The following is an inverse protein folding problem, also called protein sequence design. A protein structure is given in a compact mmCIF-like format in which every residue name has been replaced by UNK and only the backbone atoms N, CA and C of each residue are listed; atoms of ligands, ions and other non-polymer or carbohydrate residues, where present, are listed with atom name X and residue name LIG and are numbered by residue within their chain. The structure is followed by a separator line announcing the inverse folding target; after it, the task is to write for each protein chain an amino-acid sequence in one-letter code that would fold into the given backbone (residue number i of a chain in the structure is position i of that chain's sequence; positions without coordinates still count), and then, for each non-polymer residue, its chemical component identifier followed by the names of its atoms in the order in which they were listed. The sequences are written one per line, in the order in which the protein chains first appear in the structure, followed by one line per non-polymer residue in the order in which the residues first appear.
data_IF_435514353291
#
_entry.id   IF_435514353291
#
_cell.length_a   1.000
_cell.length_b   1.000
_cell.length_c   1.000
_cell.angle_alpha   90.00
_cell.angle_beta   90.00
_cell.angle_gamma   90.00
#
_symmetry.space_group_name_H-M   'P 1'
#
loop_
_entity.id
_entity.type
_entity.pdbx_description
1 polymer ?
#
# COMPACT_ATOMS: atom_id res chain seq x y z
N UNK A 1 -5.39 -3.08 13.17
CA UNK A 1 -6.55 -2.51 11.80
C UNK A 1 -8.08 -2.15 12.65
N UNK A 2 -8.11 -2.85 13.69
CA UNK A 2 -9.33 -3.39 14.58
C UNK A 2 -9.11 -2.45 15.78
N UNK A 3 -8.78 -2.01 16.28
CA UNK A 3 -9.00 -1.23 17.82
C UNK A 3 -9.24 0.50 17.00
N UNK A 4 -8.57 0.88 15.36
CA UNK A 4 -9.11 1.82 14.75
C UNK A 4 -10.22 2.26 13.73
N UNK A 5 -10.71 1.02 13.75
CA UNK A 5 -12.31 0.93 12.58
C UNK A 5 -11.49 1.17 11.39
N UNK A 6 -10.86 0.65 10.92
CA UNK A 6 -10.26 1.00 9.52
C UNK A 6 -10.53 -0.73 9.12
N UNK A 7 -10.92 -0.48 8.08
CA UNK A 7 -10.93 -2.02 7.26
C UNK A 7 -9.77 -1.85 6.41
N UNK A 8 -9.43 -0.99 5.74
CA UNK A 8 -8.95 -0.78 4.19
C UNK A 8 -7.54 0.40 4.43
N UNK A 9 -6.50 -0.24 4.17
CA UNK A 9 -5.14 0.61 4.34
C UNK A 9 -4.90 1.14 2.54
N UNK A 10 -4.73 2.26 2.48
CA UNK A 10 -4.09 2.53 0.88
C UNK A 10 -3.23 3.23 1.19
N UNK A 11 -1.67 2.27 0.88
CA UNK A 11 -0.33 3.36 0.87
C UNK A 11 0.02 3.98 -0.44
N UNK A 12 0.75 4.95 -0.60
CA UNK A 12 1.00 5.51 -1.73
C UNK A 12 3.01 5.71 -1.41
N UNK A 13 3.23 6.31 -0.49
CA UNK A 13 4.64 6.54 0.13
C UNK A 13 5.43 5.73 -0.56
N UNK A 14 6.54 5.88 -0.99
CA UNK A 14 7.46 4.49 -1.67
C UNK A 14 7.91 4.45 -0.30
N UNK A 15 8.95 4.97 1.05
CA UNK A 15 9.71 4.85 1.85
C UNK A 15 8.81 3.75 2.56
N UNK A 16 7.55 4.34 3.31
CA UNK A 16 6.71 3.21 3.78
C UNK A 16 6.32 1.53 3.10
N UNK A 17 5.99 1.85 1.62
CA UNK A 17 5.64 0.61 1.02
C UNK A 17 7.79 -0.34 0.88
N UNK A 18 8.41 0.55 0.91
CA UNK A 18 9.99 -0.62 0.96
C UNK A 18 9.96 -0.74 1.89
N UNK A 19 9.39 -0.36 3.54
CA UNK A 19 9.50 -0.87 4.77
C UNK A 19 8.55 -1.87 4.61
N UNK A 20 7.78 -1.73 4.41
CA UNK A 20 6.52 -2.93 4.69
C UNK A 20 6.51 -3.84 4.27
N UNK A 21 7.22 -4.06 2.75
CA UNK A 21 7.41 -4.73 1.87
C UNK A 21 8.94 -5.63 2.25
N UNK A 22 9.33 -5.46 3.10
CA UNK A 22 10.86 -5.88 3.16
C UNK A 22 11.85 -5.52 1.65
N UNK A 23 11.48 -4.69 1.28
CA UNK A 23 11.81 -4.25 -0.50
C UNK A 23 13.44 -3.72 -0.26
N UNK A 24 14.54 -3.58 -0.57
CA UNK A 24 15.72 -2.41 -0.57
C UNK A 24 15.82 -2.26 -2.56
N UNK A 25 15.88 -0.47 -2.05
CA UNK A 25 15.81 -0.30 -3.36
C UNK A 25 16.75 -0.47 -4.78
N UNK A 26 17.57 -1.02 -3.69
CA UNK A 26 18.86 -2.01 -4.51
C UNK A 26 18.54 -3.02 -5.44
N UNK A 27 17.42 -3.58 -4.88
CA UNK A 27 16.94 -4.84 -5.57
C UNK A 27 16.11 -4.79 -6.65
N UNK A 28 15.19 -3.28 -7.02
CA UNK A 28 14.31 -2.71 -7.78
C UNK A 28 15.46 -1.89 -8.90
N UNK A 29 15.44 -2.32 -9.89
CA UNK A 29 16.43 -1.94 -11.09
C UNK A 29 16.65 -0.41 -10.72
N UNK A 30 17.72 0.21 -10.86
CA UNK A 30 18.07 1.99 -10.53
C UNK A 30 17.75 2.29 -11.90
N UNK A 31 16.32 2.99 -12.00
CA UNK A 31 16.80 4.57 -11.79
C UNK A 31 14.97 5.51 -11.78
N UNK A 32 15.13 6.43 -11.26
CA UNK A 32 14.01 7.31 -11.76
C UNK A 32 12.80 6.87 -10.84
N UNK A 33 12.65 7.10 -9.46
CA UNK A 33 11.36 6.96 -9.15
C UNK A 33 10.16 6.44 -9.00
N UNK A 34 10.51 5.15 -8.02
CA UNK A 34 9.30 4.00 -8.20
C UNK A 34 7.91 4.89 -7.69
N UNK A 35 7.17 4.44 -8.60
CA UNK A 35 5.80 5.18 -7.77
C UNK A 35 4.79 3.59 -7.63
N UNK A 36 4.29 3.39 -6.20
CA UNK A 36 3.89 2.41 -5.75
C UNK A 36 2.64 2.34 -5.38
N UNK A 37 1.40 1.68 -5.39
CA UNK A 37 0.25 1.99 -4.79
C UNK A 37 0.32 0.59 -3.78
N UNK A 38 -0.25 0.01 -2.78
CA UNK A 38 -0.65 -0.84 -1.85
C UNK A 38 -2.14 -0.42 -1.46
N UNK A 39 -2.90 -1.83 -1.64
CA UNK A 39 -4.41 -1.76 -0.66
C UNK A 39 -4.22 -2.68 0.14
N UNK A 40 -4.28 -2.82 1.74
CA UNK A 40 -4.22 -3.75 2.43
C UNK A 40 -5.56 -3.81 3.19
N UNK A 41 -5.97 -5.01 3.12
CA UNK A 41 -7.55 -5.40 3.33
C UNK A 41 -7.07 -6.60 5.08
N UNK A 42 -7.82 -6.95 5.66
CA UNK A 42 -7.55 -8.12 6.61
C UNK A 42 -7.50 -9.24 6.18
N UNK A 43 -7.92 -9.36 4.71
CA UNK A 43 -7.63 -10.57 4.15
C UNK A 43 -6.96 -10.69 2.92
N UNK A 44 -6.40 -9.54 2.64
CA UNK A 44 -5.66 -9.80 1.07
C UNK A 44 -4.34 -8.16 1.37
N UNK A 45 -3.57 -8.90 0.83
CA UNK A 45 -2.44 -7.63 0.78
C UNK A 45 -2.48 -7.54 -0.92
N UNK A 46 -3.02 -5.89 -1.71
CA UNK A 46 -2.42 -5.87 -3.41
C UNK A 46 -1.45 -5.00 -3.64
N UNK A 47 -0.88 -5.21 -3.93
CA UNK A 47 0.56 -4.60 -4.92
C UNK A 47 0.38 -4.02 -6.11
N UNK A 48 0.61 -2.51 -6.45
CA UNK A 48 0.61 -2.17 -7.68
C UNK A 48 1.76 -1.36 -7.92
N UNK A 49 3.06 -1.74 -9.20
CA UNK A 49 4.00 -1.34 -9.14
C UNK A 49 4.03 -2.03 -10.67
N UNK A 50 5.00 -1.38 -11.42
CA UNK A 50 5.53 -1.91 -12.77
C UNK A 50 6.57 -2.90 -12.19
N UNK A 51 5.97 -4.04 -13.48
CA UNK A 51 6.26 -5.42 -13.16
C UNK A 51 7.58 -5.30 -13.90
N UNK A 52 8.17 -4.57 -14.54
CA UNK A 52 9.25 -4.82 -15.52
C UNK A 52 10.39 -4.14 -14.24
N UNK A 53 10.39 -3.14 -13.18
CA UNK A 53 10.95 -3.09 -12.04
C UNK A 53 11.13 -4.27 -11.10
N UNK A 54 10.64 -5.20 -10.95
CA UNK A 54 10.66 -6.61 -10.11
C UNK A 54 11.39 -7.39 -10.82
N UNK A 55 12.55 -8.09 -10.18
CA UNK A 55 12.92 -9.42 -10.29
C UNK A 55 12.29 -10.15 -10.23
N UNK A 56 12.74 -11.24 -10.67
CA UNK A 56 11.85 -12.93 -10.53
C UNK A 56 11.75 -13.17 -9.07
N UNK A 57 13.19 -13.55 -8.50
CA UNK A 57 13.04 -13.15 -6.99
C UNK A 57 12.55 -12.51 -6.36
N UNK A 58 12.33 -11.36 -6.50
CA UNK A 58 11.09 -10.52 -5.80
C UNK A 58 9.95 -11.21 -6.03
N UNK A 59 9.40 -11.49 -6.85
CA UNK A 59 7.96 -11.70 -7.35
C UNK A 59 7.34 -12.85 -6.62
N UNK A 60 8.69 -13.93 -6.38
CA UNK A 60 8.54 -15.27 -5.98
C UNK A 60 8.25 -15.08 -4.28
N UNK A 61 8.94 -14.06 -3.95
CA UNK A 61 9.25 -13.80 -2.62
C UNK A 61 7.78 -13.31 -1.65
N UNK A 62 7.28 -12.10 -2.99
CA UNK A 62 5.85 -11.41 -2.48
C UNK A 62 4.51 -12.44 -3.08
N UNK A 63 4.46 -13.31 -3.99
CA UNK A 63 4.15 -14.56 -3.90
C UNK A 63 4.05 -15.26 -2.43
N UNK A 64 5.10 -15.61 -2.31
CA UNK A 64 5.34 -16.45 -0.94
C UNK A 64 4.61 -15.48 0.32
N UNK A 65 4.67 -14.72 0.33
CA UNK A 65 4.16 -14.10 1.24
C UNK A 65 2.18 -13.18 0.99
N UNK A 66 1.96 -14.18 0.44
CA UNK A 66 0.69 -13.63 -0.31
C UNK A 66 0.25 -12.67 -0.62
N UNK A 67 1.18 -11.94 -1.21
CA UNK A 67 1.02 -10.51 -1.80
C UNK A 67 0.71 -10.60 -3.31
N UNK A 68 -0.54 -9.77 -3.76
CA UNK A 68 -0.91 -9.94 -5.06
C UNK A 68 -0.49 -8.79 -6.09
N UNK A 69 0.23 -9.18 -6.90
CA UNK A 69 0.72 -8.23 -7.82
C UNK A 69 0.38 -7.39 -8.60
N UNK A 70 0.15 -6.15 -9.02
CA UNK A 70 -0.67 -6.06 -10.18
C UNK A 70 0.08 -5.15 -11.26
N UNK A 71 -0.58 -4.46 -12.02
CA UNK A 71 0.20 -3.30 -13.02
C UNK A 71 0.25 -1.93 -12.07
N UNK A 72 0.98 -0.88 -12.40
CA UNK A 72 0.93 0.56 -11.51
C UNK A 72 -0.52 1.13 -12.15
N UNK A 73 -1.06 1.16 -13.31
CA UNK A 73 -2.11 1.50 -13.98
C UNK A 73 -3.59 1.21 -13.60
N UNK A 74 -3.50 -0.08 -13.12
CA UNK A 74 -4.63 -0.79 -12.98
C UNK A 74 -5.11 -0.18 -11.66
N UNK A 75 -4.64 0.24 -10.79
CA UNK A 75 -4.84 1.14 -9.32
C UNK A 75 -5.62 1.36 -9.00
N UNK A 76 -6.28 2.30 -10.00
CA UNK A 76 -7.61 3.06 -9.63
C UNK A 76 -8.82 2.14 -10.12
N UNK A 77 -8.84 1.55 -10.91
CA UNK A 77 -9.84 0.88 -11.37
C UNK A 77 -10.11 -0.82 -10.46
N UNK A 78 -9.31 -0.95 -9.95
CA UNK A 78 -9.16 -2.10 -8.72
C UNK A 78 -9.68 -1.37 -7.28
N UNK A 79 -8.95 -0.33 -6.97
CA UNK A 79 -9.69 0.47 -5.97
C UNK A 79 -11.32 0.85 -5.82
N UNK A 80 -11.52 1.39 -7.16
CA UNK A 80 -13.30 1.25 -7.54
C UNK A 80 -14.15 0.10 -7.45
N UNK A 81 -13.47 -1.13 -7.76
CA UNK A 81 -14.42 -2.11 -7.55
C UNK A 81 -13.89 -2.77 -6.39
N UNK A 82 -12.95 -2.57 -5.40
CA UNK A 82 -13.19 -2.81 -3.88
C UNK A 82 -14.10 -1.81 -3.00
N UNK A 83 -13.90 -0.80 -3.61
CA UNK A 83 -15.33 0.30 -2.74
C UNK A 83 -16.93 0.09 -3.19
N UNK A 84 -16.86 -0.40 -4.61
CA UNK A 84 -18.52 -0.90 -4.92
C UNK A 84 -18.53 -2.01 -4.30
N UNK A 85 -17.85 -3.69 -3.97
CA UNK A 85 -17.96 -4.20 -3.62
C UNK A 85 -17.82 -4.63 -1.65
N UNK A 86 -17.44 -3.52 -1.07
CA UNK A 86 -17.61 -3.37 0.42
C UNK A 86 -18.91 -2.56 0.86
N UNK A 87 -18.90 -3.26 2.35
CA UNK A 87 -19.86 -2.71 2.95
C UNK A 87 -19.67 -0.69 3.05
N UNK A 88 -21.30 -0.32 3.01
CA UNK A 88 -20.56 1.13 2.99
C UNK A 88 -20.43 1.75 4.77
N UNK A 89 -20.22 0.63 5.67
CA UNK A 89 -19.94 0.49 6.98
C UNK A 89 -18.05 0.64 7.29
N UNK A 90 -17.79 0.40 5.56
CA UNK A 90 -15.94 0.03 5.92
C UNK A 90 -15.26 1.27 5.65
N UNK A 91 -14.22 1.20 6.19
CA UNK A 91 -13.48 2.66 6.06
C UNK A 91 -12.23 2.28 5.57
N UNK A 92 -11.82 3.23 4.69
CA UNK A 92 -10.43 3.71 4.26
C UNK A 92 -9.72 4.16 5.03
N UNK A 93 -8.57 3.69 5.54
CA UNK A 93 -7.41 5.08 6.23
C UNK A 93 -6.67 5.25 4.58
N UNK A 94 -6.23 6.60 4.64
CA UNK A 94 -5.48 6.91 3.78
C UNK A 94 -4.39 8.42 4.52
N UNK A 95 -3.53 8.13 3.53
CA UNK A 95 -2.46 9.33 4.47
C UNK A 95 -2.48 10.83 4.04
N UNK A 96 -2.53 11.51 4.65
CA UNK A 96 -2.92 12.81 4.58
C UNK A 96 -2.33 13.86 2.97
N UNK A 97 -1.53 12.93 2.47
CA UNK A 97 -1.01 13.24 1.28
C UNK A 97 -1.03 12.77 0.25
N UNK A 98 -2.41 12.09 0.21
CA UNK A 98 -3.03 11.41 -0.88
C UNK A 98 -3.24 12.28 -1.95
N UNK A 99 -3.32 11.79 -2.71
CA UNK A 99 -3.76 12.03 -4.55
C UNK A 99 -5.52 12.73 -4.56
N UNK A 100 -5.70 13.91 -5.22
CA UNK A 100 -7.11 13.86 -4.72
C UNK A 100 -8.24 12.96 -5.80
N UNK A 101 -7.28 12.17 -7.07
CA UNK A 101 -7.98 10.82 -7.49
C UNK A 101 -8.56 10.22 -6.83
N UNK A 102 -7.91 9.25 -5.93
CA UNK A 102 -8.40 8.04 -4.39
C UNK A 102 -9.46 9.58 -3.69
N UNK A 103 -9.28 10.45 -3.13
CA UNK A 103 -10.45 10.83 -2.57
C UNK A 103 -11.76 11.30 -3.49
N UNK A 104 -11.90 11.06 -4.52
CA UNK A 104 -12.90 11.03 -5.45
C UNK A 104 -13.64 9.65 -5.25
N UNK A 105 -12.79 8.83 -5.34
CA UNK A 105 -13.14 6.95 -5.75
C UNK A 105 -13.96 6.78 -4.48
N UNK A 106 -13.21 7.21 -2.91
CA UNK A 106 -14.01 6.83 -2.11
C UNK A 106 -15.06 8.04 -1.35
N UNK A 107 -16.09 7.18 -0.95
CA UNK A 107 -17.10 8.08 -0.28
C UNK A 107 -16.43 8.89 0.52
N UNK A 108 -16.93 10.32 1.35
CA UNK A 108 -16.31 11.20 2.27
C UNK A 108 -17.03 10.38 3.92
N UNK A 109 -17.78 9.81 3.54
CA UNK A 109 -18.28 8.93 4.96
C UNK A 109 -17.08 7.67 5.12
N UNK A 110 -16.56 7.36 3.96
CA UNK A 110 -15.93 5.88 4.29
C UNK A 110 -13.97 6.23 4.05
N UNK A 111 -14.24 7.57 3.63
CA UNK A 111 -13.00 8.15 4.14
C UNK A 111 -12.23 8.96 5.54
N UNK A 112 -10.78 8.04 5.70
CA UNK A 112 -10.80 8.59 6.95
C UNK A 112 -8.89 8.78 6.58
N UNK A 113 -8.79 10.22 6.78
CA UNK A 113 -7.32 10.58 6.94
C UNK A 113 -6.65 10.23 8.00
N UNK A 114 -5.68 9.86 8.28
CA UNK A 114 -4.82 9.44 9.95
C UNK A 114 -3.24 9.50 9.03
N UNK A 115 -2.53 10.30 9.79
CA UNK A 115 -0.96 10.09 9.58
C UNK A 115 -0.64 8.88 9.71
N UNK A 116 0.02 7.98 9.09
CA UNK A 116 -0.17 7.06 9.05
C UNK A 116 0.28 6.24 10.47
N UNK A 117 -0.36 4.83 10.60
CA UNK A 117 -0.11 3.62 11.69
C UNK A 117 0.88 2.76 11.44
N UNK A 118 1.71 3.33 10.15
CA UNK A 118 2.75 2.64 9.71
C UNK A 118 3.99 3.30 9.95
N UNK A 119 3.55 4.52 9.71
CA UNK A 119 4.98 5.53 9.94
C UNK A 119 5.16 5.99 11.16
N UNK A 120 4.05 6.00 12.46
CA UNK A 120 4.63 5.27 13.58
C UNK A 120 5.75 4.33 13.45
N UNK A 121 5.22 3.32 13.00
CA UNK A 121 5.83 2.01 13.61
C UNK A 121 7.54 2.17 13.04
N UNK A 122 7.71 2.50 11.78
CA UNK A 122 9.08 3.06 10.91
C UNK A 122 9.94 3.89 11.77
N UNK A 123 9.61 5.27 12.50
CA UNK A 123 9.96 5.98 13.42
C UNK A 123 10.64 5.32 14.64
N UNK A 124 10.52 4.32 14.71
CA UNK A 124 10.87 3.50 16.21
C UNK A 124 11.65 1.99 15.22
N UNK A 125 12.96 2.53 15.18
CA UNK A 125 14.06 1.48 14.97
C UNK A 125 14.37 0.51 15.36
N UNK A 126 14.19 -0.72 14.84
CA UNK A 126 14.67 -1.75 15.53
C UNK A 126 16.98 -1.78 15.83
N UNK A 127 17.13 -2.85 16.91
CA UNK A 127 18.40 -2.73 16.66
C UNK A 127 18.84 -3.05 15.37
N UNK A 128 18.39 -4.12 14.65
CA UNK A 128 18.99 -4.17 13.37
C UNK A 128 18.84 -3.23 12.27
N UNK A 129 18.50 -2.55 12.63
CA UNK A 129 18.00 -1.05 11.69
C UNK A 129 19.10 -0.27 11.95
N UNK A 130 19.57 0.00 13.43
CA UNK A 130 20.39 0.70 13.58
C UNK A 130 22.17 0.66 13.45
N UNK A 131 22.54 -0.84 13.90
CA UNK A 131 23.59 -1.23 12.72
C UNK A 131 24.01 -0.93 11.59
#
# INVERSE_FOLDING_TARGET
MDKSQVHHLIIHQMDVFLWLFNLCLVNIQFNSVLFSFAIIGYNYVKLFIDLNKLSKSIHDYLQYEDVFVYPYDSFYNECKKIVESVDYNEKFCVSSTCNYAIQILISEKQFVIKDDIICRSIAIKYPCEIE
#
